data_IF_176755284169
#
_entry.id   IF_176755284169
#
_cell.length_a   1.000
_cell.length_b   1.000
_cell.length_c   1.000
_cell.angle_alpha   90.00
_cell.angle_beta   90.00
_cell.angle_gamma   90.00
#
_symmetry.space_group_name_H-M   'P 1'
#
loop_
_entity.id
_entity.type
_entity.pdbx_description
1 polymer ?
#
# COMPACT_ATOMS: atom_id res chain seq x y z
N UNK A 1 -10.87 29.80 12.63
CA UNK A 1 -11.36 28.87 13.81
C UNK A 1 -13.45 28.24 13.13
N UNK A 2 -12.54 26.49 12.33
CA UNK A 2 -13.71 26.65 11.76
C UNK A 2 -14.23 25.72 12.20
N UNK A 3 -15.52 26.27 12.67
CA UNK A 3 -16.42 25.77 13.44
C UNK A 3 -17.69 23.98 12.65
N UNK A 4 -17.30 23.06 13.48
CA UNK A 4 -17.82 21.54 12.61
C UNK A 4 -19.45 22.01 12.96
N UNK A 5 -19.90 21.72 11.96
CA UNK A 5 -21.42 21.64 12.39
C UNK A 5 -21.77 20.56 12.91
N UNK A 6 -22.64 20.18 13.71
CA UNK A 6 -23.17 19.34 14.43
C UNK A 6 -24.37 17.65 13.12
N UNK A 7 -24.13 17.16 13.83
CA UNK A 7 -24.67 15.84 13.81
C UNK A 7 -26.28 16.28 14.20
N UNK A 8 -26.82 15.96 12.37
CA UNK A 8 -27.96 15.91 12.47
C UNK A 8 -28.30 14.53 11.60
N UNK A 9 -28.60 13.29 12.74
CA UNK A 9 -27.72 11.65 12.04
C UNK A 9 -28.87 11.03 11.16
N UNK A 10 -28.54 11.92 9.90
CA UNK A 10 -29.38 10.61 8.91
C UNK A 10 -28.22 10.94 7.35
N UNK A 11 -27.27 11.99 7.68
CA UNK A 11 -26.59 12.55 6.32
C UNK A 11 -24.77 12.62 7.86
N UNK A 12 -23.86 11.05 7.40
CA UNK A 12 -22.72 11.10 8.16
C UNK A 12 -22.22 12.03 7.13
N UNK A 13 -22.00 13.45 6.89
CA UNK A 13 -21.10 13.92 5.71
C UNK A 13 -19.88 13.26 4.99
N UNK A 14 -19.65 12.78 4.24
CA UNK A 14 -18.35 12.18 4.18
C UNK A 14 -17.42 13.27 4.54
N UNK A 15 -16.03 13.02 4.87
CA UNK A 15 -15.13 13.93 5.63
C UNK A 15 -14.10 14.09 4.06
N UNK A 16 -14.08 15.20 3.74
CA UNK A 16 -12.86 15.72 2.95
C UNK A 16 -11.60 15.68 2.44
N UNK A 17 -11.04 15.07 4.12
CA UNK A 17 -9.59 15.13 4.31
C UNK A 17 -9.38 14.15 3.17
N UNK A 18 -9.69 13.32 2.92
CA UNK A 18 -8.78 12.45 1.63
C UNK A 18 -8.77 13.09 0.35
N UNK A 19 -9.71 13.95 0.07
CA UNK A 19 -9.30 14.73 -1.22
C UNK A 19 -8.14 15.74 -0.67
N UNK A 20 -8.28 16.59 0.54
CA UNK A 20 -7.07 17.77 1.08
C UNK A 20 -5.71 16.76 1.19
N UNK A 21 -5.64 15.09 1.47
CA UNK A 21 -4.49 14.42 1.54
C UNK A 21 -3.87 14.77 -0.09
N UNK A 22 -4.92 14.29 -1.16
CA UNK A 22 -4.61 14.13 -1.98
C UNK A 22 -4.00 15.38 -2.95
N UNK A 23 -4.45 16.62 -2.56
CA UNK A 23 -4.44 17.86 -3.22
C UNK A 23 -3.07 18.47 -2.69
N UNK A 24 -2.43 18.14 -1.11
CA UNK A 24 -1.31 18.50 -0.55
C UNK A 24 -0.11 17.64 -1.15
N UNK A 25 -0.50 16.36 -1.18
CA UNK A 25 0.78 14.91 -1.77
C UNK A 25 1.09 15.76 -3.39
N UNK A 26 0.05 15.79 -3.79
CA UNK A 26 -0.09 16.03 -5.60
C UNK A 26 1.14 17.99 -5.86
N UNK A 27 0.04 19.06 -4.78
CA UNK A 27 0.84 20.18 -4.61
C UNK A 27 2.36 20.23 -4.24
N UNK A 28 2.85 19.46 -3.13
CA UNK A 28 4.14 19.51 -2.76
C UNK A 28 5.25 18.87 -3.58
N UNK A 29 4.68 17.50 -4.11
CA UNK A 29 5.25 17.09 -5.24
C UNK A 29 5.82 17.57 -6.56
N UNK A 30 4.92 18.05 -6.82
CA UNK A 30 4.82 19.56 -8.23
C UNK A 30 5.49 20.62 -7.81
N UNK A 31 5.66 21.54 -6.82
CA UNK A 31 6.63 22.05 -5.87
C UNK A 31 7.86 21.41 -6.31
N UNK A 32 8.10 20.30 -5.53
CA UNK A 32 9.67 20.11 -5.39
C UNK A 32 10.13 19.56 -6.60
N UNK A 33 9.43 18.85 -7.44
CA UNK A 33 10.12 18.76 -8.50
C UNK A 33 9.69 20.28 -10.10
N UNK A 34 9.22 21.23 -9.30
CA UNK A 34 9.06 22.97 -10.36
C UNK A 34 8.57 22.32 -11.24
N UNK A 35 7.03 21.97 -11.48
CA UNK A 35 6.62 22.00 -12.49
C UNK A 35 5.11 22.33 -12.31
N UNK A 36 4.58 22.15 -12.74
CA UNK A 36 2.81 22.59 -13.04
C UNK A 36 1.88 21.78 -13.86
N UNK A 37 0.73 21.79 -13.35
CA UNK A 37 -0.62 21.13 -14.19
C UNK A 37 -1.51 22.26 -14.24
N UNK A 38 -2.30 21.82 -15.50
CA UNK A 38 -3.44 22.39 -15.76
C UNK A 38 -4.33 22.20 -14.11
N UNK A 39 -5.33 23.02 -13.67
CA UNK A 39 -6.14 22.61 -12.34
C UNK A 39 -7.23 21.45 -13.11
N UNK A 40 -7.79 21.03 -14.30
CA UNK A 40 -7.97 20.18 -14.85
C UNK A 40 -7.80 18.54 -14.45
N UNK A 41 -6.45 19.08 -14.84
CA UNK A 41 -5.00 17.49 -13.96
C UNK A 41 -5.28 17.68 -12.77
N UNK A 42 -4.67 18.52 -12.14
CA UNK A 42 -4.90 18.39 -10.46
C UNK A 42 -6.13 17.91 -9.75
N UNK A 43 -7.68 18.18 -10.65
CA UNK A 43 -8.62 17.83 -9.95
C UNK A 43 -8.76 16.46 -10.55
N UNK A 44 -8.18 15.66 -11.63
CA UNK A 44 -8.46 14.51 -12.45
C UNK A 44 -7.35 13.50 -11.26
N UNK A 45 -6.04 14.45 -10.66
CA UNK A 45 -5.09 13.39 -10.05
C UNK A 45 -6.14 13.22 -8.54
N UNK A 46 -7.06 14.68 -7.71
CA UNK A 46 -7.53 14.17 -6.59
C UNK A 46 -8.58 13.15 -6.47
N UNK A 47 -8.85 12.87 -7.88
CA UNK A 47 -9.77 11.49 -7.54
C UNK A 47 -10.03 10.55 -7.70
N UNK A 48 -7.70 10.21 -7.28
CA UNK A 48 -7.29 9.08 -7.82
C UNK A 48 -8.13 7.86 -6.55
N UNK A 49 -8.16 6.70 -6.97
CA UNK A 49 -8.06 5.79 -5.85
C UNK A 49 -6.93 5.26 -5.29
N UNK A 50 -6.48 6.52 -4.36
CA UNK A 50 -5.50 6.74 -3.95
C UNK A 50 -5.46 6.71 -1.82
N UNK A 51 -5.06 6.10 -1.46
CA UNK A 51 -4.96 6.04 0.29
C UNK A 51 -4.10 6.51 0.62
N UNK A 52 -3.67 6.70 2.08
CA UNK A 52 -2.49 7.85 2.67
C UNK A 52 -1.02 7.15 2.13
N UNK A 53 -1.01 6.15 2.17
CA UNK A 53 -0.01 4.69 1.55
C UNK A 53 0.51 4.70 0.47
N UNK A 54 -0.06 5.16 -0.35
CA UNK A 54 -0.31 5.62 -1.93
C UNK A 54 -0.01 7.39 -2.66
N UNK A 55 -0.06 7.91 -1.47
CA UNK A 55 0.34 9.19 -1.56
C UNK A 55 1.43 9.91 -2.52
N UNK A 56 2.52 9.25 -1.80
CA UNK A 56 4.09 9.21 -2.37
C UNK A 56 3.93 8.94 -3.67
N UNK A 57 2.86 7.69 -4.50
CA UNK A 57 3.25 7.48 -5.58
C UNK A 57 2.50 8.38 -6.54
N UNK A 58 0.91 8.94 -5.82
CA UNK A 58 0.63 10.10 -6.92
C UNK A 58 1.26 11.69 -6.90
N UNK A 59 1.78 11.86 -6.15
CA UNK A 59 3.22 12.41 -6.14
C UNK A 59 4.04 12.41 -7.67
N UNK A 60 4.59 10.90 -7.20
CA UNK A 60 5.71 10.86 -8.84
C UNK A 60 4.75 10.60 -10.06
N UNK A 61 3.54 10.90 -9.93
CA UNK A 61 2.51 10.25 -11.72
C UNK A 61 2.26 11.66 -11.76
N UNK A 62 2.26 12.62 -10.51
CA UNK A 62 1.76 14.28 -10.84
C UNK A 62 3.27 14.84 -11.77
N UNK A 63 4.07 14.48 -11.29
CA UNK A 63 5.59 15.10 -11.53
C UNK A 63 5.63 14.46 -12.89
N UNK A 64 5.24 12.53 -13.05
CA UNK A 64 5.67 12.15 -14.55
C UNK A 64 4.92 12.99 -15.46
N UNK A 65 3.11 13.35 -15.32
CA UNK A 65 2.57 13.63 -15.69
C UNK A 65 2.91 15.11 -16.32
N UNK A 66 3.69 16.12 -15.34
CA UNK A 66 3.83 17.61 -15.92
C UNK A 66 5.40 17.29 -16.57
N UNK A 67 5.52 16.24 -16.53
CA UNK A 67 6.90 15.81 -17.80
C UNK A 67 8.55 15.66 -17.11
N UNK A 68 8.62 15.82 -15.69
CA UNK A 68 9.43 15.23 -15.09
C UNK A 68 10.10 13.86 -15.47
N UNK A 69 11.15 14.02 -16.19
CA UNK A 69 11.71 12.55 -16.82
C UNK A 69 11.92 11.71 -16.02
N UNK A 70 12.68 11.88 -14.36
CA UNK A 70 13.43 11.43 -13.77
C UNK A 70 12.53 10.11 -13.23
N UNK A 71 11.04 10.50 -13.01
CA UNK A 71 9.58 10.03 -12.37
C UNK A 71 9.71 8.91 -13.26
N UNK A 72 10.28 8.42 -14.57
CA UNK A 72 10.05 7.67 -15.52
C UNK A 72 10.81 6.10 -14.72
N UNK A 73 12.13 6.58 -14.34
CA UNK A 73 12.93 5.49 -13.70
C UNK A 73 12.24 5.18 -12.46
N UNK A 74 11.41 5.51 -11.83
CA UNK A 74 10.81 5.35 -10.59
C UNK A 74 9.86 4.55 -11.15
N UNK A 75 9.05 5.49 -11.72
CA UNK A 75 7.67 4.29 -12.07
C UNK A 75 8.15 2.90 -12.97
N UNK A 76 9.39 3.12 -13.82
CA UNK A 76 9.65 2.14 -14.47
C UNK A 76 10.21 0.58 -13.52
N UNK A 77 10.44 0.85 -12.46
CA UNK A 77 10.82 -0.03 -11.82
C UNK A 77 9.89 -0.54 -10.51
N UNK A 78 8.32 0.55 -10.31
CA UNK A 78 7.46 0.41 -9.91
C UNK A 78 6.65 -1.08 -10.47
N UNK A 79 6.51 -0.69 -11.96
CA UNK A 79 5.99 -1.32 -13.03
C UNK A 79 6.98 -3.17 -13.49
N UNK A 80 8.02 -3.16 -12.69
CA UNK A 80 8.30 -4.34 -12.95
C UNK A 80 8.26 -5.85 -12.36
N UNK A 81 7.66 -6.55 -13.29
CA UNK A 81 6.94 -7.96 -12.08
C UNK A 81 8.29 -8.77 -11.56
N UNK A 82 9.36 -8.13 -12.20
CA UNK A 82 10.73 -9.88 -11.72
C UNK A 82 10.72 -9.26 -9.96
N UNK A 83 11.03 -7.69 -9.35
CA UNK A 83 10.86 -7.20 -8.68
C UNK A 83 10.10 -8.20 -7.14
N UNK A 84 8.89 -8.70 -7.81
CA UNK A 84 8.29 -9.52 -6.73
C UNK A 84 8.64 -10.71 -6.53
N UNK A 85 9.76 -11.78 -7.34
CA UNK A 85 9.87 -12.94 -7.37
C UNK A 85 10.41 -13.05 -5.81
N UNK A 86 10.81 -12.42 -4.98
CA UNK A 86 11.47 -12.27 -3.61
C UNK A 86 10.79 -11.62 -2.87
N UNK A 87 10.00 -11.20 -3.22
CA UNK A 87 9.06 -9.92 -2.14
C UNK A 87 8.54 -11.05 -1.13
N UNK A 88 8.30 -10.19 -0.06
CA UNK A 88 7.43 -10.24 1.41
C UNK A 88 6.20 -10.41 0.49
N UNK A 89 5.07 -10.96 1.71
CA UNK A 89 3.61 -10.85 1.85
C UNK A 89 3.09 -9.01 1.70
N UNK A 90 4.08 -8.44 2.62
CA UNK A 90 3.50 -6.74 2.62
C UNK A 90 3.66 -5.98 1.59
N UNK A 91 5.17 -6.72 0.99
CA UNK A 91 5.41 -5.73 -0.11
C UNK A 91 4.42 -6.53 -1.39
N UNK A 92 4.00 -7.49 -1.84
CA UNK A 92 3.64 -8.34 -2.62
C UNK A 92 1.98 -7.46 -2.55
N UNK A 93 1.39 -7.37 -1.17
CA UNK A 93 -0.10 -6.50 -0.82
C UNK A 93 0.01 -4.71 -1.60
N UNK A 94 1.80 -4.35 -1.14
CA UNK A 94 1.38 -3.27 -1.49
C UNK A 94 1.70 -3.05 -3.12
N UNK A 95 1.97 -4.13 -3.75
CA UNK A 95 2.60 -3.89 -5.16
C UNK A 95 1.28 -3.78 -6.10
N UNK A 96 0.12 -4.91 -5.14
CA UNK A 96 -1.21 -4.88 -5.44
C UNK A 96 -1.87 -3.30 -5.96
N UNK A 97 -1.69 -3.07 -4.15
CA UNK A 97 -2.12 -1.61 -4.45
C UNK A 97 -1.70 -0.46 -5.54
N UNK A 98 -0.25 -0.40 -5.30
CA UNK A 98 0.35 0.46 -6.90
C UNK A 98 -0.12 -0.05 -8.15
N UNK A 99 -0.42 -1.55 -8.29
CA UNK A 99 -0.78 -1.85 -9.85
C UNK A 99 -2.37 -0.94 -9.88
N UNK A 100 -3.09 -1.60 -8.93
CA UNK A 100 -4.59 -0.49 -9.08
C UNK A 100 -4.66 1.05 -9.45
N UNK A 101 -3.94 1.99 -8.57
CA UNK A 101 -3.58 3.25 -8.45
C UNK A 101 -2.93 3.54 -10.21
N UNK A 102 -1.99 2.74 -10.87
CA UNK A 102 -1.14 2.90 -12.17
C UNK A 102 -2.12 2.21 -12.78
N UNK A 103 -3.03 1.37 -12.93
CA UNK A 103 -3.79 0.93 -13.83
C UNK A 103 -5.09 2.12 -14.23
N UNK A 104 -5.44 2.74 -13.25
CA UNK A 104 -6.52 3.90 -13.03
C UNK A 104 -5.58 5.10 -13.96
N UNK A 105 -4.20 5.17 -13.57
CA UNK A 105 -3.75 6.43 -14.19
C UNK A 105 -3.39 5.61 -15.75
N UNK A 106 -3.10 4.50 -16.00
CA UNK A 106 -3.47 4.43 -17.61
C UNK A 106 -4.84 4.67 -17.95
N UNK A 107 -5.19 4.69 -17.92
CA UNK A 107 -7.33 4.98 -17.93
C UNK A 107 -6.91 6.20 -18.29
N UNK A 108 -6.80 7.02 -17.48
CA UNK A 108 -6.70 8.69 -17.37
C UNK A 108 -5.66 9.18 -18.87
N UNK A 109 -4.55 8.89 -18.35
CA UNK A 109 -3.75 9.32 -18.91
C UNK A 109 -2.42 8.04 -19.93
N UNK A 110 -2.49 7.75 -21.01
CA UNK A 110 -2.31 6.66 -21.54
C UNK A 110 -1.10 7.19 -22.28
N UNK A 111 -0.29 6.37 -21.55
CA UNK A 111 1.37 6.43 -22.41
C UNK A 111 2.24 7.08 -21.26
N UNK A 112 1.84 7.61 -20.65
CA UNK A 112 2.53 9.07 -19.87
C UNK A 112 3.27 8.02 -18.89
N UNK A 113 4.96 8.70 -18.88
CA UNK A 113 6.32 7.87 -18.24
C UNK A 113 6.21 6.40 -18.25
N UNK A 114 5.18 6.03 -19.33
CA UNK A 114 5.42 4.19 -20.02
C UNK A 114 4.34 3.44 -19.08
N UNK A 115 3.70 4.51 -18.18
CA UNK A 115 2.73 3.51 -17.72
C UNK A 115 1.43 3.23 -18.82
N UNK A 116 1.02 2.11 -19.36
CA UNK A 116 0.19 1.59 -19.88
C UNK A 116 -0.90 0.31 -18.99
N UNK A 117 -2.06 -0.14 -19.44
CA UNK A 117 -2.64 -0.83 -19.22
C UNK A 117 -2.40 -2.34 -18.77
N UNK A 118 -1.92 -2.39 -19.62
CA UNK A 118 -0.63 -4.21 -19.93
C UNK A 118 0.15 -3.98 -19.04
N UNK A 119 1.24 -3.53 -18.68
CA UNK A 119 2.44 -3.01 -17.60
C UNK A 119 1.80 -3.22 -16.56
N UNK A 120 0.22 -2.09 -16.35
CA UNK A 120 -0.20 -2.14 -14.97
C UNK A 120 -0.93 -3.60 -14.43
N UNK A 121 -1.23 -4.14 -15.30
CA UNK A 121 -2.39 -5.40 -15.42
C UNK A 121 -1.04 -6.83 -14.94
N UNK A 122 0.05 -6.89 -15.89
CA UNK A 122 1.02 -7.73 -15.53
C UNK A 122 2.00 -7.73 -14.29
N UNK A 123 1.83 -6.66 -13.72
CA UNK A 123 1.97 -6.18 -12.41
C UNK A 123 1.17 -6.69 -11.22
N UNK A 124 -0.18 -6.04 -11.64
CA UNK A 124 -1.03 -6.80 -10.73
C UNK A 124 -1.28 -7.93 -10.75
N UNK A 125 -1.22 -9.25 -11.97
CA UNK A 125 -1.08 -10.62 -12.15
C UNK A 125 0.56 -10.94 -11.41
N UNK A 126 1.60 -10.65 -11.07
CA UNK A 126 2.56 -10.67 -10.51
C UNK A 126 2.45 -10.76 -9.13
N UNK A 127 2.23 -9.28 -8.40
CA UNK A 127 1.15 -9.33 -7.03
C UNK A 127 0.55 -10.29 -6.57
N UNK A 128 -0.46 -10.84 -7.31
CA UNK A 128 -1.55 -11.77 -6.69
C UNK A 128 -1.18 -12.98 -6.57
N UNK A 129 -0.22 -13.06 -7.25
CA UNK A 129 0.35 -14.98 -7.68
C UNK A 129 1.19 -14.83 -6.37
N UNK A 130 2.07 -13.78 -5.61
CA UNK A 130 3.18 -13.44 -5.17
C UNK A 130 2.10 -13.91 -3.98
N UNK A 131 1.35 -12.64 -3.34
CA UNK A 131 0.12 -12.69 -2.26
C UNK A 131 -0.06 -14.37 -2.16
N UNK A 132 -0.71 -14.75 -3.37
CA UNK A 132 -1.42 -16.56 -3.08
C UNK A 132 -0.01 -17.09 -2.59
N UNK A 133 1.34 -17.27 -3.17
CA UNK A 133 1.79 -17.99 -2.69
C UNK A 133 2.34 -18.17 -1.25
N UNK A 134 2.65 -16.69 -0.91
CA UNK A 134 3.14 -16.17 0.30
C UNK A 134 1.89 -16.70 1.70
N UNK A 135 1.03 -16.76 1.19
CA UNK A 135 -0.24 -17.19 2.42
C UNK A 135 -0.52 -18.56 2.56
N UNK A 136 -0.03 -19.22 0.98
CA UNK A 136 -0.11 -20.32 1.06
C UNK A 136 1.44 -21.03 2.03
N UNK A 137 1.99 -20.48 1.93
CA UNK A 137 3.63 -21.15 2.91
C UNK A 137 3.05 -20.48 4.46
N UNK A 138 2.31 -19.25 4.30
CA UNK A 138 2.01 -18.92 5.72
C UNK A 138 0.81 -19.87 7.13
N UNK A 139 0.17 -20.73 5.87
CA UNK A 139 -1.12 -21.29 6.22
C UNK A 139 -0.34 -22.66 6.75
N UNK A 140 0.71 -23.59 5.68
CA UNK A 140 1.32 -24.86 5.71
C UNK A 140 2.27 -24.75 6.50
N UNK A 141 3.22 -23.31 6.76
CA UNK A 141 3.74 -23.38 7.92
C UNK A 141 3.83 -22.40 9.11
N UNK A 142 2.81 -22.11 10.13
CA UNK A 142 2.28 -20.94 10.74
C UNK A 142 3.30 -20.36 11.43
N UNK A 143 3.79 -19.73 11.72
CA UNK A 143 4.33 -18.42 12.60
C UNK A 143 3.58 -18.66 13.71
N UNK A 144 2.67 -17.95 13.72
CA UNK A 144 1.34 -17.48 14.53
C UNK A 144 0.71 -18.02 14.94
N UNK A 145 0.61 -18.40 16.40
CA UNK A 145 -0.40 -19.44 17.19
C UNK A 145 0.70 -21.20 17.50
N UNK A 146 1.66 -20.79 17.14
CA UNK A 146 2.87 -21.89 17.31
C UNK A 146 3.54 -21.18 18.86
N UNK A 147 3.62 -22.29 19.60
CA UNK A 147 4.77 -22.24 21.15
C UNK A 147 6.22 -22.10 20.73
N UNK A 148 6.84 -20.86 20.67
CA UNK A 148 8.26 -20.61 20.36
C UNK A 148 9.32 -21.71 20.95
N UNK A 149 8.54 -22.52 22.01
CA UNK A 149 9.79 -23.47 22.85
C UNK A 149 9.39 -25.14 22.31
N UNK A 150 8.24 -25.74 21.27
CA UNK A 150 7.47 -26.96 21.26
C UNK A 150 7.02 -26.80 20.13
N UNK A 151 6.26 -25.96 19.18
CA UNK A 151 5.69 -25.77 17.90
C UNK A 151 4.61 -26.40 18.02
N UNK A 152 4.04 -26.52 19.23
CA UNK A 152 2.17 -26.70 19.95
C UNK A 152 1.45 -25.65 19.72
N UNK A 153 0.42 -26.30 19.08
CA UNK A 153 -0.37 -24.64 19.01
C UNK A 153 -1.05 -24.19 19.99
N UNK A 154 -0.78 -22.58 20.02
CA UNK A 154 -1.34 -21.65 21.10
C UNK A 154 -1.73 -20.72 20.58
N UNK A 155 -2.74 -19.95 21.40
CA UNK A 155 -3.22 -18.45 21.29
C UNK A 155 -2.29 -17.62 20.19
N UNK A 156 -2.57 -16.79 19.37
CA UNK A 156 -1.87 -16.41 18.39
C UNK A 156 -1.20 -14.94 19.22
N UNK A 157 -1.94 -14.50 20.10
CA UNK A 157 -0.98 -13.52 21.32
C UNK A 157 -0.29 -13.92 22.41
N UNK A 158 -0.24 -15.57 22.36
CA UNK A 158 0.89 -15.92 23.67
C UNK A 158 2.37 -16.81 22.95
N UNK A 159 3.21 -16.30 22.96
CA UNK A 159 4.04 -16.67 23.05
C UNK A 159 5.15 -18.48 23.28
N UNK A 160 4.28 -19.09 24.19
CA UNK A 160 4.49 -19.98 24.82
C UNK A 160 3.17 -20.75 25.16
N UNK A 161 2.61 -22.15 24.66
CA UNK A 161 1.94 -22.90 25.07
C UNK A 161 1.74 -23.17 26.97
N UNK A 162 0.50 -23.34 27.17
CA UNK A 162 0.34 -23.08 28.63
C UNK A 162 1.21 -24.15 29.24
N UNK A 163 1.55 -25.30 29.13
CA UNK A 163 2.66 -26.30 29.13
C UNK A 163 4.20 -25.77 28.96
N UNK A 164 4.52 -25.37 28.26
CA UNK A 164 5.83 -24.19 28.05
C UNK A 164 6.14 -23.60 28.80
N UNK A 165 4.77 -22.88 28.97
CA UNK A 165 4.64 -21.32 30.16
C UNK A 165 4.78 -22.02 31.43
N UNK A 166 4.49 -23.24 32.08
CA UNK A 166 4.20 -23.45 33.08
C UNK A 166 4.75 -24.29 33.77
N UNK A 167 6.09 -25.07 32.65
CA UNK A 167 7.25 -25.46 32.61
C UNK A 167 8.85 -24.56 33.14
N UNK A 168 8.17 -23.09 32.39
CA UNK A 168 9.43 -22.34 32.42
C UNK A 168 9.21 -21.02 34.14
N UNK A 169 7.74 -21.63 34.33
CA UNK A 169 7.45 -20.70 35.59
C UNK A 169 7.78 -21.54 37.09
N UNK A 170 7.61 -22.90 36.72
CA UNK A 170 8.35 -23.65 37.39
C UNK A 170 9.71 -24.20 38.46
N UNK A 171 10.44 -23.25 36.51
CA UNK A 171 11.79 -23.77 37.12
C UNK A 171 12.78 -22.48 37.75
N UNK A 172 11.91 -21.36 37.72
CA UNK A 172 11.75 -19.84 38.63
C UNK A 172 11.81 -19.94 39.96
N UNK A 173 10.64 -20.89 40.41
CA UNK A 173 10.23 -20.78 41.71
C UNK A 173 10.96 -21.93 42.75
N UNK A 174 11.66 -22.46 42.14
CA UNK A 174 13.15 -23.28 43.18
C UNK A 174 14.61 -22.84 42.94
N UNK A 175 14.48 -21.37 42.90
CA UNK A 175 16.09 -20.53 43.01
C UNK A 175 15.58 -19.90 44.62
#
# INVERSE_FOLDING_TARGET
AFRFFADDGWLTVESIQPLLARLDAVRDALRHCRRRLELADVWRLMQAPADEDLLPLLGTLACALAGDRPQRTVIDWLLDPRRLEAAGLEEAEQAAREASILRWFALQYPGVAGVTIERAAALEEAASRRVVQQLRAEIDDPTIGRCRACGARTAPWATLCDRCFMARGYRAGRR
#
